data_IF_997273346358
#
_entry.id   IF_997273346358
#
_cell.length_a   1.000
_cell.length_b   1.000
_cell.length_c   1.000
_cell.angle_alpha   90.00
_cell.angle_beta   90.00
_cell.angle_gamma   90.00
#
_symmetry.space_group_name_H-M   'P 1'
#
loop_
_entity.id
_entity.type
_entity.pdbx_description
1 polymer ?
#
# COMPACT_ATOMS: atom_id res chain seq x y z
N UNK A 1 -22.76 -5.89 -16.07
CA UNK A 1 -21.57 -4.42 -15.91
C UNK A 1 -20.09 -4.86 -16.21
N UNK A 2 -19.58 -4.86 -17.46
CA UNK A 2 -18.63 -5.15 -17.41
C UNK A 2 -17.46 -3.54 -17.20
N UNK A 3 -16.70 -4.11 -16.14
CA UNK A 3 -15.96 -3.02 -15.90
C UNK A 3 -13.97 -2.57 -15.90
N UNK A 4 -13.08 -2.37 -16.58
CA UNK A 4 -12.11 -2.24 -16.73
C UNK A 4 -11.26 -2.65 -15.12
N UNK A 5 -9.75 -3.14 -15.11
CA UNK A 5 -9.24 -2.99 -13.50
C UNK A 5 -9.35 -1.53 -13.45
N UNK A 6 -8.95 -0.36 -13.78
CA UNK A 6 -9.13 0.85 -13.41
C UNK A 6 -10.86 1.38 -12.54
N UNK A 7 -11.53 1.04 -13.20
CA UNK A 7 -12.68 1.12 -12.67
C UNK A 7 -13.36 0.51 -11.75
N UNK A 8 -12.87 -0.81 -11.81
CA UNK A 8 -13.17 -1.78 -10.80
C UNK A 8 -12.18 -1.07 -9.15
N UNK A 9 -10.94 -0.75 -9.49
CA UNK A 9 -10.13 -0.30 -8.31
C UNK A 9 -10.43 0.66 -7.50
N UNK A 10 -11.06 2.01 -8.47
CA UNK A 10 -12.02 3.58 -8.44
C UNK A 10 -12.80 3.07 -7.46
N UNK A 11 -13.98 1.67 -7.91
CA UNK A 11 -15.14 1.57 -6.61
C UNK A 11 -14.56 0.74 -5.68
N UNK A 12 -13.87 -0.12 -5.94
CA UNK A 12 -13.21 -0.51 -4.18
C UNK A 12 -12.67 0.57 -3.57
N UNK A 13 -11.75 1.21 -3.94
CA UNK A 13 -11.81 2.74 -3.07
C UNK A 13 -12.82 3.49 -2.68
N UNK A 14 -13.83 3.65 -3.81
CA UNK A 14 -15.37 4.58 -3.12
C UNK A 14 -15.96 3.33 -1.87
N UNK A 15 -15.69 2.34 -1.82
CA UNK A 15 -16.53 1.46 -0.89
C UNK A 15 -15.57 1.41 0.33
N UNK A 16 -14.25 1.18 0.37
CA UNK A 16 -13.65 1.34 1.19
C UNK A 16 -14.12 2.72 2.19
N UNK A 17 -13.77 4.22 1.14
CA UNK A 17 -14.04 5.09 1.73
C UNK A 17 -15.62 5.13 2.63
N UNK A 18 -16.55 4.73 1.71
CA UNK A 18 -17.77 4.46 2.53
C UNK A 18 -17.81 3.83 3.59
N UNK A 19 -17.33 2.46 3.65
CA UNK A 19 -17.21 1.81 5.12
C UNK A 19 -16.15 2.51 6.26
N UNK A 20 -15.32 3.03 5.70
CA UNK A 20 -14.67 4.28 6.94
C UNK A 20 -15.58 5.46 7.46
N UNK A 21 -16.38 6.02 6.48
CA UNK A 21 -16.91 6.91 6.96
C UNK A 21 -18.46 6.49 7.80
N UNK A 22 -18.58 5.31 7.48
CA UNK A 22 -19.86 4.46 8.48
C UNK A 22 -19.31 4.26 9.85
N UNK A 23 -18.15 4.14 9.61
CA UNK A 23 -17.37 3.47 10.67
C UNK A 23 -17.15 4.29 11.69
N UNK A 24 -17.05 5.35 11.14
CA UNK A 24 -16.63 6.88 11.82
C UNK A 24 -18.15 7.59 12.57
N UNK A 25 -19.35 7.38 11.67
CA UNK A 25 -20.36 7.46 12.10
C UNK A 25 -21.19 6.74 13.06
N UNK A 26 -21.02 5.28 13.14
CA UNK A 26 -20.81 4.58 14.24
C UNK A 26 -20.61 4.53 16.16
N UNK A 27 -18.82 5.09 15.20
CA UNK A 27 -18.55 5.26 16.71
C UNK A 27 -18.78 6.59 17.79
N UNK A 28 -19.55 7.80 16.58
CA UNK A 28 -19.80 8.89 17.52
C UNK A 28 -21.65 8.77 17.86
N UNK A 29 -22.22 7.34 17.29
CA UNK A 29 -23.28 7.49 17.89
C UNK A 29 -23.95 6.39 18.63
N UNK A 30 -22.50 5.23 18.95
CA UNK A 30 -23.39 3.95 19.84
C UNK A 30 -23.02 4.18 21.12
N UNK A 31 -22.32 5.25 21.26
CA UNK A 31 -21.95 5.54 23.03
C UNK A 31 -22.08 7.23 22.87
N UNK A 32 -23.20 7.45 24.25
CA UNK A 32 -23.08 8.51 24.73
C UNK A 32 -23.16 9.26 25.75
N UNK A 33 -22.74 10.38 26.29
CA UNK A 33 -22.84 10.96 27.83
C UNK A 33 -24.21 11.94 28.02
N UNK A 34 -24.65 11.61 29.19
CA UNK A 34 -25.60 12.49 29.76
C UNK A 34 -25.12 12.80 31.24
N UNK A 35 -25.88 14.16 31.64
CA UNK A 35 -25.33 14.61 33.07
C UNK A 35 -26.19 13.77 33.49
N UNK A 36 -25.98 14.21 34.70
CA UNK A 36 -26.46 13.65 36.18
C UNK A 36 -27.59 14.51 36.42
N UNK A 37 -28.94 14.07 36.11
CA UNK A 37 -29.99 14.78 36.47
C UNK A 37 -30.81 15.42 35.00
N UNK A 38 -29.67 15.07 33.79
CA UNK A 38 -29.99 15.14 32.44
C UNK A 38 -31.08 14.18 31.87
N UNK A 39 -31.81 14.61 31.40
CA UNK A 39 -33.12 13.50 30.26
C UNK A 39 -32.42 12.90 29.39
N UNK A 40 -31.67 11.38 29.49
CA UNK A 40 -31.41 10.77 28.67
C UNK A 40 -31.67 10.51 27.25
N UNK A 41 -33.12 10.69 27.21
CA UNK A 41 -33.77 10.48 25.40
C UNK A 41 -33.23 11.97 25.30
N UNK A 42 -33.52 12.86 25.68
CA UNK A 42 -33.31 14.27 24.80
C UNK A 42 -31.84 14.26 23.98
N UNK A 43 -30.80 13.90 24.62
CA UNK A 43 -29.60 13.94 24.46
C UNK A 43 -28.90 12.70 23.45
N UNK A 44 -29.96 11.85 23.56
CA UNK A 44 -29.43 10.14 22.86
C UNK A 44 -29.43 10.33 21.30
N UNK A 45 -28.41 10.30 20.41
CA UNK A 45 -28.11 9.99 19.06
C UNK A 45 -29.09 9.20 18.73
N UNK A 46 -29.27 9.70 17.35
CA UNK A 46 -30.59 8.71 16.27
C UNK A 46 -29.16 7.42 15.81
N UNK A 47 -29.27 6.02 16.81
CA UNK A 47 -28.40 4.63 16.32
C UNK A 47 -29.37 3.81 15.65
N UNK A 48 -29.51 3.14 14.62
CA UNK A 48 -29.98 1.94 14.55
C UNK A 48 -28.77 0.97 14.40
N UNK A 49 -29.02 0.21 15.16
CA UNK A 49 -28.26 -0.95 15.25
C UNK A 49 -28.25 -2.03 14.02
N UNK A 50 -29.15 -2.46 14.01
CA UNK A 50 -29.75 -3.55 13.33
C UNK A 50 -29.49 -3.00 11.33
N UNK A 51 -29.97 -1.83 11.60
CA UNK A 51 -29.75 -1.39 9.92
C UNK A 51 -28.01 -0.63 9.81
N UNK A 52 -27.23 -0.57 10.68
CA UNK A 52 -25.74 -0.50 10.46
C UNK A 52 -25.03 -1.64 10.05
N UNK A 53 -25.92 -2.61 11.16
CA UNK A 53 -24.63 -3.58 10.47
C UNK A 53 -25.00 -4.06 9.62
N UNK A 54 -26.32 -4.33 8.67
CA UNK A 54 -26.68 -4.72 7.55
C UNK A 54 -26.16 -4.19 6.44
N UNK A 55 -25.82 -2.61 6.70
CA UNK A 55 -25.09 -1.84 5.77
C UNK A 55 -23.66 -2.24 5.73
N UNK A 56 -22.93 -2.31 6.82
CA UNK A 56 -21.60 -2.78 7.14
C UNK A 56 -21.61 -4.49 5.96
N UNK A 57 -22.36 -5.19 6.39
CA UNK A 57 -22.38 -6.86 5.58
C UNK A 57 -22.51 -6.20 4.18
N UNK A 58 -23.17 -5.48 4.05
CA UNK A 58 -23.64 -5.52 2.37
C UNK A 58 -22.15 -4.63 1.78
N UNK A 59 -21.75 -3.51 2.69
CA UNK A 59 -20.61 -3.52 2.22
C UNK A 59 -19.72 -3.88 2.19
N UNK A 60 -19.13 -4.72 3.17
CA UNK A 60 -18.30 -6.17 3.20
C UNK A 60 -18.49 -7.04 1.85
N UNK A 61 -19.58 -7.63 1.22
CA UNK A 61 -19.81 -8.29 0.60
C UNK A 61 -19.23 -7.72 -0.95
N UNK A 62 -19.81 -6.69 -1.22
CA UNK A 62 -19.29 -6.11 -2.22
C UNK A 62 -18.14 -6.06 -2.46
N UNK A 63 -17.56 -5.72 -0.98
CA UNK A 63 -15.67 -5.37 -1.46
C UNK A 63 -15.09 -6.29 -1.56
N UNK A 64 -15.72 -7.75 -0.89
CA UNK A 64 -14.88 -8.77 -1.21
C UNK A 64 -15.26 -9.84 -3.16
N UNK A 65 -16.76 -9.26 -3.24
CA UNK A 65 -17.15 -9.87 -4.69
C UNK A 65 -15.75 -8.87 -5.88
N UNK A 66 -15.98 -7.68 -5.39
CA UNK A 66 -15.11 -7.32 -6.27
C UNK A 66 -13.76 -6.59 -6.23
N UNK A 67 -13.17 -7.26 -5.07
CA UNK A 67 -11.54 -7.90 -4.66
C UNK A 67 -11.37 -8.76 -5.68
N UNK A 68 -12.50 -10.21 -4.98
CA UNK A 68 -12.16 -11.19 -5.90
C UNK A 68 -11.41 -11.43 -7.02
N UNK A 69 -13.18 -10.78 -8.03
CA UNK A 69 -13.23 -10.83 -9.53
C UNK A 69 -11.79 -10.09 -10.04
N UNK A 70 -11.48 -9.10 -9.40
CA UNK A 70 -9.87 -8.38 -10.26
C UNK A 70 -8.77 -9.52 -9.74
N UNK A 71 -8.78 -10.03 -9.08
CA UNK A 71 -7.76 -11.26 -8.37
C UNK A 71 -7.80 -12.29 -9.77
N UNK A 72 -9.12 -12.58 -9.95
CA UNK A 72 -8.90 -13.73 -10.92
C UNK A 72 -8.82 -12.89 -12.20
N UNK A 73 -9.11 -11.92 -12.40
CA UNK A 73 -8.74 -11.55 -13.30
C UNK A 73 -6.86 -11.37 -13.53
N UNK A 74 -6.28 -10.80 -12.67
CA UNK A 74 -5.04 -10.64 -12.27
C UNK A 74 -4.45 -11.66 -12.84
N UNK A 75 -4.84 -13.15 -12.15
CA UNK A 75 -4.49 -14.43 -12.09
C UNK A 75 -4.49 -15.10 -13.86
N UNK A 76 -5.39 -14.59 -14.75
CA UNK A 76 -5.73 -15.33 -15.29
C UNK A 76 -5.52 -14.53 -16.82
N UNK A 77 -4.78 -13.57 -16.77
CA UNK A 77 -4.65 -12.46 -18.05
C UNK A 77 -2.94 -12.35 -18.17
N UNK A 78 -3.02 -12.34 -19.23
CA UNK A 78 -1.46 -12.46 -19.46
C UNK A 78 -1.25 -11.25 -19.49
N UNK A 79 -0.23 -10.38 -19.73
CA UNK A 79 0.59 -9.12 -20.42
C UNK A 79 0.91 -9.17 -21.94
N UNK A 80 0.70 -8.36 -22.99
CA UNK A 80 0.98 -8.52 -24.23
C UNK A 80 2.22 -8.37 -24.27
N UNK A 81 3.03 -9.07 -25.03
CA UNK A 81 4.92 -8.88 -25.12
C UNK A 81 5.48 -9.73 -23.76
N UNK A 82 5.25 -10.43 -22.86
CA UNK A 82 5.49 -10.69 -21.95
C UNK A 82 4.74 -12.49 -21.38
N UNK A 83 5.72 -13.20 -21.45
CA UNK A 83 5.28 -14.54 -20.63
C UNK A 83 4.84 -14.57 -19.17
N UNK A 84 4.29 -13.60 -18.94
CA UNK A 84 3.54 -13.15 -17.51
C UNK A 84 2.25 -13.01 -17.09
N UNK A 85 1.74 -13.31 -16.08
CA UNK A 85 -0.36 -12.87 -15.76
C UNK A 85 0.47 -11.21 -15.23
N UNK A 86 -0.99 -10.81 -15.46
CA UNK A 86 -0.98 -9.07 -14.49
C UNK A 86 -0.40 -9.69 -13.02
N UNK A 87 -0.44 -10.27 -12.45
CA UNK A 87 -0.39 -10.64 -11.13
C UNK A 87 0.81 -11.04 -10.83
N UNK A 88 1.96 -11.96 -11.75
CA UNK A 88 2.86 -11.89 -12.11
C UNK A 88 3.53 -10.29 -11.77
N UNK A 89 3.02 -9.73 -12.99
CA UNK A 89 3.92 -8.52 -13.66
C UNK A 89 3.52 -7.63 -12.48
N UNK A 90 2.17 -7.56 -11.49
CA UNK A 90 2.58 -6.81 -10.58
C UNK A 90 3.49 -6.78 -9.42
N UNK A 91 3.85 -8.35 -9.39
CA UNK A 91 5.05 -8.89 -8.63
C UNK A 91 6.68 -8.11 -8.98
N UNK A 92 6.34 -8.46 -10.47
CA UNK A 92 7.84 -8.31 -11.11
C UNK A 92 8.48 -6.49 -11.76
N UNK A 93 7.00 -5.65 -11.52
CA UNK A 93 7.92 -4.10 -11.83
C UNK A 93 8.54 -3.73 -10.32
N UNK A 94 8.00 -3.99 -9.41
CA UNK A 94 8.58 -3.91 -8.10
C UNK A 94 10.14 -4.15 -7.99
N UNK A 95 10.39 -5.27 -8.74
CA UNK A 95 11.52 -6.05 -8.65
C UNK A 95 12.98 -5.20 -9.09
N UNK A 96 12.22 -4.87 -10.04
CA UNK A 96 13.09 -4.28 -11.65
C UNK A 96 12.92 -2.91 -10.88
N UNK A 97 12.33 -1.90 -10.35
CA UNK A 97 12.83 -0.98 -9.68
C UNK A 97 13.54 -1.16 -8.38
N UNK A 98 13.66 -1.86 -7.93
CA UNK A 98 15.17 -2.57 -6.81
C UNK A 98 16.17 -2.66 -7.47
N UNK A 99 16.31 -3.51 -8.66
CA UNK A 99 17.30 -3.70 -9.15
C UNK A 99 17.56 -2.79 -10.28
N UNK A 100 16.91 -1.69 -10.50
CA UNK A 100 17.51 -0.22 -11.42
C UNK A 100 17.83 0.49 -10.16
N UNK A 101 17.43 0.63 -8.87
CA UNK A 101 18.03 1.34 -7.98
C UNK A 101 19.12 0.98 -7.95
N UNK A 102 19.39 -0.25 -7.52
CA UNK A 102 20.90 -1.41 -6.92
C UNK A 102 21.85 -0.58 -8.22
N UNK A 103 21.30 -1.21 -9.39
CA UNK A 103 22.74 -0.35 -10.28
C UNK A 103 22.77 0.80 -10.51
N UNK A 104 21.87 1.60 -10.68
CA UNK A 104 22.12 3.19 -10.51
C UNK A 104 22.98 3.51 -9.21
N UNK A 105 23.00 2.86 -7.91
CA UNK A 105 23.82 2.93 -7.01
C UNK A 105 25.23 2.36 -7.21
N UNK A 106 25.31 1.29 -7.64
CA UNK A 106 26.96 1.08 -8.01
C UNK A 106 27.28 1.22 -9.28
N UNK A 107 26.81 2.01 -10.32
CA UNK A 107 26.86 2.72 -10.93
C UNK A 107 27.66 4.04 -10.58
N UNK A 108 27.27 4.49 -9.85
CA UNK A 108 27.66 5.81 -9.24
C UNK A 108 28.85 6.04 -8.58
N UNK A 109 29.69 4.89 -7.62
CA UNK A 109 30.43 4.33 -7.04
C UNK A 109 31.60 4.26 -8.15
N UNK A 110 32.64 5.36 -7.22
CA UNK A 110 34.18 5.30 -8.27
C UNK A 110 35.04 4.34 -7.67
N UNK A 111 36.16 3.71 -8.64
CA UNK A 111 36.82 2.58 -8.22
C UNK A 111 37.67 2.45 -7.17
N UNK A 112 38.21 3.94 -6.67
CA UNK A 112 38.67 3.66 -5.39
C UNK A 112 38.46 4.62 -4.82
N UNK A 113 37.71 5.36 -3.60
CA UNK A 113 36.97 6.46 -2.29
C UNK A 113 38.12 6.07 -1.29
N UNK A 114 38.30 7.40 -0.76
CA UNK A 114 38.98 7.58 0.58
C UNK A 114 37.80 7.63 1.59
N UNK A 115 37.87 6.70 2.35
CA UNK A 115 36.99 6.67 3.35
C UNK A 115 37.03 7.83 4.00
N UNK A 116 36.12 8.67 4.72
CA UNK A 116 36.41 10.07 5.22
C UNK A 116 36.12 9.62 6.71
N UNK A 117 36.93 10.22 7.86
CA UNK A 117 36.97 9.99 9.07
C UNK A 117 35.73 10.50 9.51
N UNK A 118 35.05 9.12 10.16
CA UNK A 118 34.28 9.60 11.17
C UNK A 118 34.59 9.73 11.83
N UNK A 119 33.52 11.26 12.75
CA UNK A 119 34.04 12.13 13.83
C UNK A 119 34.40 10.71 15.02
N UNK A 120 35.44 11.10 16.03
CA UNK A 120 36.28 10.70 17.03
C UNK A 120 37.01 9.63 16.74
N UNK A 121 37.28 8.63 15.88
CA UNK A 121 38.64 8.29 15.59
C UNK A 121 40.09 8.91 14.82
N UNK A 122 40.80 9.65 15.86
CA UNK A 122 42.22 9.68 15.57
C UNK A 122 42.67 8.51 14.34
N UNK A 123 42.84 7.64 14.11
CA UNK A 123 43.82 6.81 13.18
C UNK A 123 44.26 7.17 12.14
N UNK A 124 45.64 7.38 12.70
CA UNK A 124 46.79 8.08 11.37
C UNK A 124 46.67 6.74 10.00
N UNK A 125 45.88 5.64 9.96
CA UNK A 125 45.51 5.00 8.65
C UNK A 125 44.61 5.11 7.72
N UNK A 126 45.20 6.03 6.65
CA UNK A 126 44.38 6.50 5.66
C UNK A 126 43.44 4.62 5.30
N UNK A 127 42.17 4.74 5.25
CA UNK A 127 41.58 3.74 4.97
C UNK A 127 40.69 4.08 3.53
N UNK A 128 40.62 3.05 2.43
CA UNK A 128 40.51 3.40 1.29
C UNK A 128 39.30 2.46 0.70
N UNK A 129 37.91 2.53 0.10
CA UNK A 129 37.06 2.01 -0.33
C UNK A 129 37.05 1.64 -1.80
N UNK A 130 36.89 0.08 -1.63
CA UNK A 130 37.54 -0.40 -3.50
C UNK A 130 36.00 -0.80 -3.98
N UNK A 131 35.53 -0.64 -5.27
CA UNK A 131 34.73 -1.47 -5.61
C UNK A 131 34.75 -3.06 -6.14
N UNK A 132 34.26 -3.99 -5.41
CA UNK A 132 34.59 -5.11 -5.96
C UNK A 132 33.73 -6.03 -7.03
N UNK A 133 33.58 -4.82 -8.17
CA UNK A 133 32.97 -5.33 -9.17
C UNK A 133 33.50 -4.73 -10.70
N UNK A 134 33.05 -5.24 -11.51
CA UNK A 134 33.08 -4.59 -12.97
C UNK A 134 32.24 -3.72 -13.28
N UNK A 135 32.74 -2.45 -13.31
CA UNK A 135 31.85 -1.44 -13.63
C UNK A 135 30.96 -0.79 -14.91
N UNK A 136 31.89 -1.73 -15.68
CA UNK A 136 31.39 -1.64 -17.12
C UNK A 136 30.99 -2.83 -17.71
N UNK A 137 30.26 -3.67 -16.66
CA UNK A 137 28.98 -4.87 -16.14
C UNK A 137 28.08 -4.57 -15.89
N UNK A 138 28.40 -3.14 -14.78
CA UNK A 138 26.69 -2.31 -14.53
C UNK A 138 26.50 -1.29 -15.63
N UNK A 139 27.19 -1.21 -16.66
CA UNK A 139 26.55 -0.47 -17.48
C UNK A 139 26.12 -0.88 -18.44
N UNK A 140 26.53 -1.88 -18.59
CA UNK A 140 25.32 -2.80 -19.89
C UNK A 140 24.31 -2.88 -19.10
#
# INVERSE_FOLDING_TARGET
MKYTSAEANKLLKKLNDEYAALLEKERRSRDFRAAMGEDVASVRPAYDYAKTQAHFAELEENIRRIKHAVNCFNTTQSVDGFNMTIDEMLVYIPQLTKRKSKLLEMKSKLPKERVEEQYGRQSNIIDYTYTNYDLAAVEA
#
